data_IF_781562249963
#
_entry.id   IF_781562249963
#
_cell.length_a   1.000
_cell.length_b   1.000
_cell.length_c   1.000
_cell.angle_alpha   90.00
_cell.angle_beta   90.00
_cell.angle_gamma   90.00
#
_symmetry.space_group_name_H-M   'P 1'
#
loop_
_entity.id
_entity.type
_entity.pdbx_description
1 polymer ?
#
# COMPACT_ATOMS: atom_id res chain seq x y z
N UNK A 1 -9.45 8.92 -21.48
CA UNK A 1 -8.33 8.16 -20.48
C UNK A 1 -8.88 7.50 -19.50
N UNK A 2 -8.97 5.74 -19.34
CA UNK A 2 -10.01 5.13 -18.08
C UNK A 2 -8.73 4.82 -17.40
N UNK A 3 -8.47 5.44 -15.82
CA UNK A 3 -7.58 5.28 -14.71
C UNK A 3 -7.14 3.77 -14.19
N UNK A 4 -8.19 2.82 -15.51
CA UNK A 4 -7.96 1.23 -15.05
C UNK A 4 -6.66 1.20 -16.24
N UNK A 5 -6.91 1.58 -17.17
CA UNK A 5 -5.69 1.57 -17.96
C UNK A 5 -4.65 1.89 -17.68
N UNK A 6 -4.11 2.87 -16.61
CA UNK A 6 -3.25 2.96 -16.51
C UNK A 6 -2.54 2.65 -14.81
N UNK A 7 -3.15 1.89 -14.20
CA UNK A 7 -3.49 1.43 -13.13
C UNK A 7 -3.05 -0.23 -13.55
N UNK A 8 -3.88 -1.06 -14.44
CA UNK A 8 -3.30 -2.55 -15.19
C UNK A 8 -1.46 -2.16 -14.63
N UNK A 9 -0.83 -1.82 -15.68
CA UNK A 9 0.57 -1.78 -15.95
C UNK A 9 1.40 -1.80 -14.73
N UNK A 10 0.93 -0.68 -14.02
CA UNK A 10 1.63 -0.29 -12.56
C UNK A 10 1.44 -1.58 -11.61
N UNK A 11 0.09 -1.84 -11.50
CA UNK A 11 -0.09 -3.46 -10.27
C UNK A 11 0.78 -4.56 -11.01
N UNK A 12 0.63 -5.00 -12.19
CA UNK A 12 1.40 -5.73 -13.03
C UNK A 12 2.73 -6.00 -12.35
N UNK A 13 3.85 -4.53 -12.54
CA UNK A 13 4.86 -4.49 -12.82
C UNK A 13 5.23 -4.78 -10.64
N UNK A 14 4.70 -4.37 -9.84
CA UNK A 14 4.85 -4.43 -8.46
C UNK A 14 4.01 -5.82 -7.93
N UNK A 15 3.87 -6.51 -8.95
CA UNK A 15 3.24 -7.93 -8.70
C UNK A 15 4.37 -9.18 -9.05
N UNK A 16 4.95 -8.58 -9.95
CA UNK A 16 5.67 -9.91 -10.53
C UNK A 16 7.23 -9.41 -10.55
N UNK A 17 8.54 -10.58 -10.69
CA UNK A 17 9.88 -9.87 -10.56
C UNK A 17 10.20 -9.01 -9.62
N UNK A 18 11.02 -7.96 -9.89
CA UNK A 18 11.98 -6.84 -9.39
C UNK A 18 11.07 -6.29 -8.88
N UNK A 19 9.68 -5.64 -9.21
CA UNK A 19 8.69 -5.05 -8.90
C UNK A 19 8.16 -5.65 -7.39
N UNK A 20 7.53 -6.86 -7.32
CA UNK A 20 7.80 -7.52 -6.19
C UNK A 20 7.68 -7.55 -5.07
N UNK A 21 9.68 -7.53 -5.27
CA UNK A 21 10.90 -7.18 -4.30
C UNK A 21 10.60 -5.74 -3.62
N UNK A 22 10.37 -4.86 -4.43
CA UNK A 22 10.86 -3.39 -4.12
C UNK A 22 9.18 -3.14 -3.26
N UNK A 23 8.14 -3.36 -3.64
CA UNK A 23 6.82 -3.38 -3.11
C UNK A 23 7.01 -4.05 -1.71
N UNK A 24 7.27 -5.14 -1.23
CA UNK A 24 7.57 -5.98 -0.06
C UNK A 24 8.66 -5.17 0.48
N UNK A 25 9.64 -4.49 0.50
CA UNK A 25 10.71 -3.85 0.89
C UNK A 25 9.79 -2.32 1.41
N UNK A 26 9.41 -1.91 0.61
CA UNK A 26 8.44 -0.42 0.78
C UNK A 26 7.53 -0.69 1.96
N UNK A 27 7.11 -2.40 1.81
CA UNK A 27 5.79 -2.15 2.46
C UNK A 27 6.04 -2.80 4.13
N UNK A 28 7.65 -2.95 4.04
CA UNK A 28 8.14 -3.18 5.69
C UNK A 28 8.77 -2.35 5.96
N UNK A 29 9.15 -1.19 5.18
CA UNK A 29 9.52 0.13 5.83
C UNK A 29 8.41 0.82 6.40
N UNK A 30 6.93 0.74 5.45
CA UNK A 30 6.16 1.64 5.87
C UNK A 30 5.64 0.86 7.22
N UNK A 31 5.85 -0.46 7.29
CA UNK A 31 4.90 -0.96 9.14
C UNK A 31 5.68 -0.94 9.98
N UNK A 32 7.25 -0.55 9.45
CA UNK A 32 8.02 0.03 10.91
C UNK A 32 7.87 1.16 10.80
N UNK A 33 7.75 2.29 10.38
CA UNK A 33 7.28 3.85 10.55
C UNK A 33 5.94 3.97 11.25
N UNK A 34 5.22 3.28 10.45
CA UNK A 34 3.38 3.22 11.00
C UNK A 34 2.61 2.14 11.32
N UNK A 35 3.51 1.91 12.60
CA UNK A 35 3.03 0.58 13.25
C UNK A 35 1.26 0.06 13.21
N UNK A 36 0.59 -0.54 13.21
CA UNK A 36 -0.57 -0.42 13.63
C UNK A 36 -1.23 -0.68 14.86
N UNK A 37 -0.38 -0.37 16.08
CA UNK A 37 -0.68 -0.45 17.44
C UNK A 37 -0.32 1.48 17.67
N UNK A 38 0.22 1.84 16.50
CA UNK A 38 0.68 3.59 17.05
C UNK A 38 -0.75 3.89 17.20
N UNK A 39 -0.91 5.08 18.08
CA UNK A 39 -1.45 6.21 18.71
C UNK A 39 -2.29 6.30 18.27
N UNK A 40 -1.93 6.65 17.56
CA UNK A 40 -2.67 7.33 16.14
C UNK A 40 -3.78 6.19 15.38
N UNK A 41 -3.51 4.75 15.67
CA UNK A 41 -4.57 3.65 15.03
C UNK A 41 -5.60 3.79 16.11
N UNK A 42 -6.33 4.62 16.40
CA UNK A 42 -7.82 4.57 17.11
C UNK A 42 -9.07 4.21 16.18
N UNK A 43 -9.74 3.53 16.78
CA UNK A 43 -11.25 3.49 15.83
C UNK A 43 -11.52 4.97 16.16
N UNK A 44 -11.62 5.81 15.06
CA UNK A 44 -12.83 6.65 14.76
C UNK A 44 -13.91 6.39 14.60
N UNK A 45 -15.30 6.76 15.25
CA UNK A 45 -16.34 7.11 14.95
C UNK A 45 -17.01 7.73 13.67
N UNK A 46 -17.56 7.18 12.72
CA UNK A 46 -17.95 7.53 11.58
C UNK A 46 -19.16 8.29 11.79
N UNK A 47 -19.38 9.16 11.34
CA UNK A 47 -21.10 9.42 11.55
C UNK A 47 -22.38 9.11 10.56
N UNK A 48 -23.10 8.85 11.44
CA UNK A 48 -24.14 8.00 10.49
C UNK A 48 -24.99 8.56 9.40
#
# INVERSE_FOLDING_TARGET
MDINSIMGPIVDFFTHGIGQIIANVMRVIYSIFYPSNAEAAHPIELPA
#
